data_IF_040264918851
#
_entry.id   IF_040264918851
#
_cell.length_a   1.000
_cell.length_b   1.000
_cell.length_c   1.000
_cell.angle_alpha   90.00
_cell.angle_beta   90.00
_cell.angle_gamma   90.00
#
_symmetry.space_group_name_H-M   'P 1'
#
loop_
_entity.id
_entity.type
_entity.pdbx_description
1 polymer ?
#
# COMPACT_ATOMS: atom_id res chain seq x y z
N UNK A 1 -22.41 7.90 -39.66
CA UNK A 1 -21.73 8.70 -38.14
C UNK A 1 -22.36 7.49 -37.19
N UNK A 2 -21.95 6.61 -37.21
CA UNK A 2 -22.56 5.94 -35.88
C UNK A 2 -21.44 5.86 -34.59
N UNK A 3 -21.55 7.31 -33.42
CA UNK A 3 -21.01 6.83 -32.34
C UNK A 3 -20.92 5.85 -31.93
N UNK A 4 -19.80 4.32 -31.92
CA UNK A 4 -20.08 3.65 -30.82
C UNK A 4 -19.18 3.95 -29.46
N UNK A 5 -20.18 4.45 -28.50
CA UNK A 5 -19.76 4.57 -27.10
C UNK A 5 -19.33 3.08 -26.72
N UNK A 6 -18.02 3.16 -26.63
CA UNK A 6 -17.17 2.35 -26.06
C UNK A 6 -17.50 2.10 -24.59
N UNK A 7 -18.34 1.24 -23.93
CA UNK A 7 -18.35 1.43 -22.25
C UNK A 7 -17.07 1.76 -21.57
N UNK A 8 -16.78 3.30 -20.96
CA UNK A 8 -15.30 3.44 -20.23
C UNK A 8 -15.76 2.08 -19.38
N UNK A 9 -14.90 1.38 -19.00
CA UNK A 9 -15.28 0.57 -17.70
C UNK A 9 -14.69 1.56 -16.42
N UNK A 10 -15.40 1.23 -15.53
CA UNK A 10 -14.73 2.57 -14.50
C UNK A 10 -13.63 2.32 -13.92
N UNK A 11 -12.60 3.73 -14.00
CA UNK A 11 -11.29 3.58 -14.27
C UNK A 11 -10.72 3.28 -12.65
N UNK A 12 -11.15 2.22 -12.25
CA UNK A 12 -10.61 1.89 -10.85
C UNK A 12 -8.97 1.75 -10.79
N UNK A 13 -8.62 3.04 -10.23
CA UNK A 13 -7.28 3.15 -10.38
C UNK A 13 -6.45 2.37 -9.52
N UNK A 14 -5.46 1.62 -9.61
CA UNK A 14 -4.46 0.86 -9.16
C UNK A 14 -3.97 1.35 -7.81
N UNK A 15 -4.43 2.63 -7.62
CA UNK A 15 -4.16 3.30 -6.32
C UNK A 15 -5.35 3.18 -5.07
N UNK A 16 -6.71 3.50 -5.96
CA UNK A 16 -7.71 3.22 -5.29
C UNK A 16 -7.85 2.05 -4.87
N UNK A 17 -7.11 1.05 -5.67
CA UNK A 17 -7.49 -0.41 -4.97
C UNK A 17 -6.83 -0.54 -3.96
N UNK A 18 -5.21 -0.07 -3.81
CA UNK A 18 -4.12 -0.36 -3.13
C UNK A 18 -4.71 0.53 -1.70
N UNK A 19 -4.88 2.02 -2.10
CA UNK A 19 -5.64 2.36 -0.81
C UNK A 19 -6.67 1.85 0.40
N UNK A 20 -7.74 1.13 -0.78
CA UNK A 20 -8.89 0.39 -0.15
C UNK A 20 -8.74 -0.84 0.25
N UNK A 21 -7.56 -1.93 0.36
CA UNK A 21 -7.38 -2.58 0.83
C UNK A 21 -6.05 -2.40 1.84
N UNK A 22 -5.04 -1.32 1.83
CA UNK A 22 -4.55 -1.50 2.77
C UNK A 22 -5.02 -0.47 3.99
N UNK A 23 -5.70 0.21 4.18
CA UNK A 23 -6.42 0.89 5.30
C UNK A 23 -6.73 0.23 6.53
N UNK A 24 -7.29 -1.22 6.27
CA UNK A 24 -7.54 -2.07 7.19
C UNK A 24 -6.32 -2.51 8.29
N UNK A 25 -5.54 -2.23 7.69
CA UNK A 25 -4.15 -2.56 8.36
C UNK A 25 -3.39 -1.40 9.02
N UNK A 26 -3.68 -0.50 8.00
CA UNK A 26 -3.03 0.54 8.88
C UNK A 26 -4.51 1.35 10.31
N UNK A 27 -5.36 0.82 9.71
CA UNK A 27 -6.55 1.75 11.28
C UNK A 27 -5.90 0.15 12.58
N UNK A 28 -5.48 -0.73 11.88
CA UNK A 28 -4.78 -1.42 13.04
C UNK A 28 -3.80 -1.16 13.58
N UNK A 29 -2.70 -0.75 12.87
CA UNK A 29 -1.69 -0.07 13.61
C UNK A 29 -1.48 1.27 14.19
N UNK A 30 -2.44 1.95 13.75
CA UNK A 30 -2.74 3.78 14.08
C UNK A 30 -3.23 3.07 15.52
N UNK A 31 -4.19 2.22 15.98
CA UNK A 31 -5.11 1.44 16.92
C UNK A 31 -3.97 0.81 18.07
N UNK A 32 -3.30 0.06 17.62
CA UNK A 32 -1.76 -0.35 18.23
C UNK A 32 -1.04 0.82 18.90
N UNK A 33 -1.13 1.68 18.06
CA UNK A 33 -0.21 3.28 18.58
C UNK A 33 -0.59 3.19 20.08
N UNK A 34 -2.29 3.94 19.28
CA UNK A 34 -2.82 4.60 20.60
C UNK A 34 -2.91 3.84 21.43
N UNK A 35 -3.34 2.37 21.42
CA UNK A 35 -3.79 1.83 22.61
C UNK A 35 -2.02 1.81 23.41
N UNK A 36 -1.35 1.46 22.82
CA UNK A 36 -0.29 1.48 23.50
C UNK A 36 0.88 2.40 24.22
N UNK A 37 0.33 3.45 23.56
CA UNK A 37 0.57 5.74 24.34
C UNK A 37 0.19 5.18 25.55
N UNK A 38 -1.67 4.91 25.52
CA UNK A 38 -2.70 5.00 26.62
C UNK A 38 -1.92 4.42 27.48
N UNK A 39 -1.81 2.90 27.42
CA UNK A 39 -1.33 2.43 28.17
C UNK A 39 -0.32 2.03 29.26
N UNK A 40 1.08 3.16 28.19
CA UNK A 40 2.16 3.42 29.02
C UNK A 40 1.71 4.70 29.92
N UNK A 41 1.01 5.97 29.68
CA UNK A 41 0.41 6.62 30.21
C UNK A 41 -0.02 6.54 31.55
N UNK A 42 -1.04 5.54 31.27
CA UNK A 42 -1.89 4.74 32.63
C UNK A 42 -0.94 3.84 33.46
N UNK A 43 0.10 3.50 33.33
CA UNK A 43 1.31 2.92 34.01
C UNK A 43 2.06 3.36 34.53
N UNK A 44 2.46 3.61 36.58
CA UNK A 44 3.11 3.95 36.85
C UNK A 44 4.30 3.65 36.58
N UNK A 45 5.35 4.60 36.64
CA UNK A 45 7.37 4.42 36.70
C UNK A 45 7.36 5.22 37.98
N UNK A 46 8.55 4.70 38.18
CA UNK A 46 9.77 5.63 39.52
C UNK A 46 10.82 6.20 38.74
N UNK A 47 10.70 7.34 39.32
CA UNK A 47 12.25 7.57 39.21
C UNK A 47 13.21 7.43 39.59
N UNK A 48 14.27 8.02 39.57
CA UNK A 48 15.53 7.18 40.49
C UNK A 48 16.17 7.14 41.97
N UNK A 49 14.96 8.72 42.37
CA UNK A 49 14.88 9.29 43.62
C UNK A 49 13.71 8.18 44.08
N UNK A 50 13.04 7.21 43.66
CA UNK A 50 11.97 6.50 44.28
C UNK A 50 10.41 6.95 44.05
N UNK A 51 10.31 8.51 43.87
CA UNK A 51 9.25 8.81 43.27
C UNK A 51 8.57 8.51 41.80
N UNK A 52 6.83 8.39 42.32
CA UNK A 52 6.11 7.83 41.31
C UNK A 52 5.98 8.72 40.57
N UNK A 53 6.15 8.38 39.48
CA UNK A 53 5.96 9.45 37.71
C UNK A 53 4.83 8.70 37.30
N UNK A 54 4.41 9.37 35.84
CA UNK A 54 3.62 8.86 34.80
C UNK A 54 4.19 9.36 33.25
N UNK A 55 4.60 8.65 32.57
CA UNK A 55 5.34 9.04 31.52
C UNK A 55 4.29 10.24 30.47
N UNK A 56 5.12 10.97 30.11
CA UNK A 56 4.24 11.97 28.88
C UNK A 56 3.60 11.32 28.12
N UNK A 57 2.86 12.19 27.46
CA UNK A 57 2.23 11.62 26.21
C UNK A 57 3.32 12.12 24.80
N UNK A 58 4.50 12.37 25.03
CA UNK A 58 5.93 12.69 24.07
C UNK A 58 6.71 11.74 24.10
N UNK A 59 6.81 10.82 25.96
CA UNK A 59 7.70 10.11 25.96
C UNK A 59 7.19 8.68 25.53
N UNK A 60 5.81 8.65 26.10
CA UNK A 60 5.23 7.59 25.25
C UNK A 60 5.06 7.02 23.80
N UNK A 61 4.61 7.96 22.80
CA UNK A 61 4.56 8.13 21.73
C UNK A 61 6.26 7.85 21.30
N UNK A 62 7.02 8.59 21.90
CA UNK A 62 7.81 8.10 21.55
C UNK A 62 8.74 6.75 22.08
N UNK A 63 8.27 6.10 22.69
CA UNK A 63 8.98 4.60 23.33
C UNK A 63 8.51 3.90 22.51
N UNK A 64 6.99 4.31 21.87
CA UNK A 64 6.07 3.23 21.52
C UNK A 64 6.46 3.17 20.16
N UNK A 65 7.33 4.39 18.85
CA UNK A 65 7.57 4.49 17.97
C UNK A 65 9.00 3.88 17.28
N UNK A 66 9.86 3.79 18.21
CA UNK A 66 10.91 3.45 18.19
C UNK A 66 10.92 1.65 18.42
N UNK A 67 10.12 1.11 19.57
CA UNK A 67 9.93 -0.05 19.27
C UNK A 67 8.98 -1.03 18.34
N UNK A 68 7.74 0.14 17.92
CA UNK A 68 7.30 -0.44 16.90
C UNK A 68 7.97 -0.57 15.38
N UNK A 69 8.81 0.22 15.41
CA UNK A 69 9.45 0.22 14.19
C UNK A 69 10.87 -0.60 14.48
N UNK A 70 11.19 -1.80 15.69
CA UNK A 70 12.42 -2.31 15.86
C UNK A 70 13.52 -1.55 15.99
N UNK A 71 13.80 -0.29 16.22
CA UNK A 71 15.01 0.32 16.39
C UNK A 71 15.73 -0.14 17.92
N UNK A 72 14.28 -0.17 19.06
CA UNK A 72 14.92 -0.39 20.37
C UNK A 72 15.97 0.24 20.79
N UNK A 73 15.73 1.79 21.21
CA UNK A 73 17.04 2.47 21.97
C UNK A 73 16.96 2.32 23.31
N UNK A 74 15.99 1.28 23.65
CA UNK A 74 16.09 1.15 25.82
C UNK A 74 14.61 1.06 25.95
N UNK A 75 14.87 1.52 27.25
CA UNK A 75 13.76 2.19 28.48
C UNK A 75 14.35 3.85 28.62
N UNK A 76 12.90 4.27 28.89
CA UNK A 76 13.19 5.98 28.70
C UNK A 76 12.02 6.42 28.88
N UNK A 77 11.71 7.60 29.96
CA UNK A 77 12.99 8.12 30.56
C UNK A 77 13.79 7.93 31.41
N UNK A 78 13.27 6.89 31.90
CA UNK A 78 13.97 5.88 33.19
C UNK A 78 13.78 4.55 32.99
N UNK A 79 14.47 3.63 33.96
CA UNK A 79 14.22 2.39 33.65
C UNK A 79 12.81 2.13 34.19
N UNK A 80 12.39 0.98 33.22
CA UNK A 80 10.89 0.55 33.37
C UNK A 80 10.64 -0.39 34.88
N UNK A 81 9.53 0.04 35.33
CA UNK A 81 8.89 -0.78 36.31
C UNK A 81 8.60 -1.89 35.93
N UNK A 82 8.22 -3.24 36.38
CA UNK A 82 8.00 -5.09 36.46
C UNK A 82 6.83 -4.71 35.90
N UNK A 83 6.13 -3.71 35.94
CA UNK A 83 4.31 -3.08 35.28
C UNK A 83 4.47 -2.36 33.81
N UNK A 84 5.22 -1.71 33.41
CA UNK A 84 6.12 -0.85 32.60
C UNK A 84 6.32 -1.97 31.34
N UNK A 85 7.27 -2.94 32.14
CA UNK A 85 7.81 -4.05 30.99
C UNK A 85 7.23 -4.70 30.41
N UNK A 86 5.87 -5.75 31.44
CA UNK A 86 5.10 -5.96 30.95
C UNK A 86 4.18 -5.43 29.81
N UNK A 87 3.42 -4.30 30.28
CA UNK A 87 2.87 -3.88 28.84
C UNK A 87 3.68 -3.40 27.58
N UNK A 88 5.42 -3.33 28.19
CA UNK A 88 6.37 -3.00 26.98
C UNK A 88 6.25 -4.33 25.74
N UNK A 89 6.09 -5.35 26.93
CA UNK A 89 6.20 -6.27 26.28
C UNK A 89 4.69 -6.85 25.47
N UNK A 90 3.80 -6.60 25.56
CA UNK A 90 2.22 -6.69 25.15
C UNK A 90 2.47 -5.99 23.91
N UNK A 91 3.16 -4.72 23.73
CA UNK A 91 3.57 -3.45 22.99
C UNK A 91 4.10 -4.26 21.49
N UNK A 92 5.03 -5.22 21.99
CA UNK A 92 5.98 -5.37 21.39
C UNK A 92 5.62 -6.88 20.12
N UNK A 93 4.47 -7.69 21.27
CA UNK A 93 3.77 -8.42 20.26
C UNK A 93 2.50 -8.13 19.76
N UNK A 94 2.01 -7.45 20.19
CA UNK A 94 0.71 -6.58 19.14
C UNK A 94 1.72 -5.68 17.82
N UNK A 95 2.84 -4.99 18.48
CA UNK A 95 3.48 -4.04 16.82
C UNK A 95 3.63 -5.37 16.00
N UNK A 96 4.42 -6.88 16.27
CA UNK A 96 4.83 -7.41 15.41
C UNK A 96 3.79 -8.15 14.32
N UNK A 97 2.57 -8.64 15.38
CA UNK A 97 1.26 -8.79 14.65
C UNK A 97 0.64 -7.52 13.45
N UNK A 98 0.84 -6.48 14.01
CA UNK A 98 0.54 -5.86 13.53
C UNK A 98 1.22 -5.44 11.98
N UNK A 99 2.31 -5.38 12.23
CA UNK A 99 3.45 -4.86 11.06
C UNK A 99 3.25 -6.57 9.70
N UNK A 100 2.75 -7.71 10.51
CA UNK A 100 2.64 -8.82 10.07
C UNK A 100 1.85 -9.50 8.90
N UNK A 101 0.29 -8.32 9.66
CA UNK A 101 -0.93 -8.12 8.91
C UNK A 101 -0.74 -7.24 7.54
N UNK A 102 0.15 -6.02 7.83
CA UNK A 102 0.50 -4.88 6.92
C UNK A 102 1.10 -5.71 5.70
N UNK A 103 2.10 -6.42 5.90
CA UNK A 103 3.09 -7.06 4.83
C UNK A 103 1.97 -8.00 4.55
N UNK A 104 1.83 -8.96 4.93
CA UNK A 104 0.80 -10.13 4.13
C UNK A 104 -0.39 -9.08 3.44
N UNK A 105 -1.00 -8.16 4.39
CA UNK A 105 -1.70 -7.72 2.51
C UNK A 105 -1.03 -7.34 1.82
N UNK A 106 -0.12 -6.65 1.62
CA UNK A 106 0.66 -6.06 0.59
C UNK A 106 1.16 -6.50 -0.58
N UNK A 107 1.70 -7.81 0.32
CA UNK A 107 2.03 -9.35 -0.48
C UNK A 107 1.05 -9.99 -1.20
N UNK A 108 -0.23 -9.67 -0.47
CA UNK A 108 -1.38 -10.56 -1.38
C UNK A 108 -1.77 -9.85 -2.36
N UNK A 109 -1.81 -8.06 -1.88
CA UNK A 109 -2.15 -7.59 -3.28
C UNK A 109 -1.47 -7.66 -4.48
N UNK A 110 -0.54 -7.58 -4.21
CA UNK A 110 0.73 -7.91 -4.93
C UNK A 110 0.59 -9.06 -6.34
N UNK A 111 0.03 -10.09 -5.67
CA UNK A 111 -0.14 -11.31 -6.27
C UNK A 111 -1.82 -10.90 -6.95
N UNK A 112 -3.16 -9.79 -6.34
CA UNK A 112 -4.06 -9.69 -7.21
C UNK A 112 -4.49 -9.78 -8.87
N UNK A 113 -4.65 -10.73 -9.40
CA UNK A 113 -4.85 -10.29 -10.76
C UNK A 113 -5.53 -8.96 -11.27
N UNK A 114 -6.52 -8.49 -10.41
CA UNK A 114 -7.34 -7.19 -10.50
C UNK A 114 -6.23 -6.18 -10.35
N UNK A 115 -5.46 -6.06 -9.35
CA UNK A 115 -4.28 -5.00 -9.07
C UNK A 115 -3.00 -5.15 -10.71
N UNK A 116 -2.69 -6.42 -10.92
CA UNK A 116 -2.09 -6.62 -11.58
C UNK A 116 -2.20 -6.18 -13.24
N UNK A 117 -4.00 -6.14 -13.40
CA UNK A 117 -4.51 -5.84 -14.38
C UNK A 117 -4.94 -4.23 -14.53
N UNK A 118 -5.25 -3.58 -13.42
CA UNK A 118 -5.21 -2.14 -13.38
C UNK A 118 -4.06 -1.73 -13.60
N UNK A 119 -2.88 -1.83 -13.09
CA UNK A 119 -1.52 -1.25 -13.50
C UNK A 119 -1.12 -1.39 -14.70
N UNK A 120 -1.23 -2.76 -15.36
CA UNK A 120 -0.80 -2.71 -17.16
C UNK A 120 -1.95 -1.82 -18.30
N UNK A 121 -3.22 -1.50 -17.72
CA UNK A 121 -4.21 -1.31 -18.10
C UNK A 121 -3.61 0.93 -18.21
N UNK A 122 -3.24 0.98 -16.95
CA UNK A 122 -2.70 2.28 -16.57
C UNK A 122 -1.60 2.83 -17.05
N UNK A 123 -0.40 2.02 -17.41
CA UNK A 123 0.92 1.77 -18.45
C UNK A 123 0.57 1.96 -19.75
N UNK A 124 -0.55 0.87 -20.10
CA UNK A 124 -1.19 1.23 -21.51
C UNK A 124 -1.89 2.23 -21.71
N UNK A 125 -2.49 2.77 -21.63
CA UNK A 125 -3.03 4.20 -21.38
C UNK A 125 -2.12 5.38 -21.56
N UNK A 126 -1.21 5.34 -20.49
CA UNK A 126 0.24 6.60 -20.76
C UNK A 126 0.55 6.31 -21.69
N UNK A 127 1.23 5.07 -22.24
CA UNK A 127 2.41 4.85 -23.51
C UNK A 127 1.09 5.60 -24.76
N UNK A 128 -0.49 5.27 -24.95
CA UNK A 128 -1.18 5.65 -26.39
C UNK A 128 -1.27 7.02 -26.31
N UNK A 129 -1.32 7.32 -24.55
CA UNK A 129 -1.23 9.22 -24.77
C UNK A 129 -0.21 9.68 -25.01
N UNK A 130 0.90 8.93 -24.21
CA UNK A 130 2.24 9.59 -25.37
C UNK A 130 2.71 9.36 -26.61
N UNK A 131 1.77 9.06 -27.56
CA UNK A 131 1.25 8.94 -28.95
C UNK A 131 1.10 10.67 -29.25
N UNK A 132 1.75 11.44 -29.51
CA UNK A 132 1.59 12.65 -30.36
C UNK A 132 1.07 12.98 -31.73
N UNK A 133 1.53 11.71 -32.32
CA UNK A 133 0.87 11.94 -34.26
C UNK A 133 -0.13 10.78 -34.21
N UNK A 134 -0.74 10.87 -35.02
CA UNK A 134 -1.82 10.06 -35.61
C UNK A 134 -1.21 8.76 -35.92
N UNK A 135 -1.85 7.66 -34.95
CA UNK A 135 -2.21 6.11 -35.47
C UNK A 135 -3.34 5.62 -35.87
N UNK A 136 -2.63 4.21 -36.34
CA UNK A 136 -4.30 3.43 -36.57
C UNK A 136 -4.43 2.41 -35.65
N UNK A 137 -5.52 2.18 -35.42
CA UNK A 137 -6.24 1.18 -34.66
C UNK A 137 -6.59 0.39 -35.59
N UNK A 138 -5.95 -0.99 -35.41
CA UNK A 138 -6.52 -2.08 -35.71
C UNK A 138 -7.65 -2.88 -34.85
N UNK A 139 -8.64 -3.18 -35.40
CA UNK A 139 -9.69 -4.16 -34.38
C UNK A 139 -9.68 -5.80 -35.28
N UNK A 140 -9.31 -6.49 -34.53
CA UNK A 140 -8.69 -7.74 -34.59
C UNK A 140 -7.20 -8.40 -35.36
N UNK A 141 -6.61 -8.91 -34.59
CA UNK A 141 -5.56 -9.62 -34.97
C UNK A 141 -5.17 -10.86 -35.54
N UNK A 142 -6.34 -11.26 -36.07
CA UNK A 142 -6.13 -12.54 -37.40
C UNK A 142 -5.76 -12.71 -38.41
N UNK A 143 -6.14 -13.12 -39.57
CA UNK A 143 -5.43 -13.36 -40.66
C UNK A 143 -5.32 -12.15 -41.28
N UNK A 144 -6.49 -11.36 -41.33
CA UNK A 144 -6.49 -9.73 -42.31
C UNK A 144 -5.51 -8.74 -40.97
N UNK A 145 -6.25 -8.83 -39.94
CA UNK A 145 -5.50 -8.06 -39.27
C UNK A 145 -3.83 -7.66 -39.10
N UNK A 146 -3.28 -9.11 -39.37
CA UNK A 146 -1.87 -9.76 -38.94
C UNK A 146 -1.45 -8.94 -40.41
N UNK A 147 -1.83 -8.81 -41.51
CA UNK A 147 -1.60 -8.90 -42.68
C UNK A 147 -1.65 -6.84 -42.91
N UNK A 148 -2.51 -6.41 -42.32
CA UNK A 148 -2.34 -4.88 -42.15
C UNK A 148 -1.34 -4.32 -41.39
N UNK A 149 -1.39 -4.98 -39.90
CA UNK A 149 -0.73 -4.23 -39.00
C UNK A 149 0.98 -4.68 -39.70
N UNK A 150 1.08 -5.87 -40.49
CA UNK A 150 2.19 -5.86 -41.07
C UNK A 150 3.08 -4.83 -42.09
N UNK A 151 1.94 -4.71 -43.07
CA UNK A 151 1.96 -3.55 -44.19
C UNK A 151 2.36 -2.23 -43.49
N UNK A 152 1.72 -1.87 -42.18
CA UNK A 152 1.51 -0.57 -41.62
C UNK A 152 3.05 -0.32 -40.69
N UNK A 153 3.23 -1.80 -40.34
CA UNK A 153 4.93 -1.39 -40.08
C UNK A 153 6.18 -1.56 -40.95
N UNK A 154 5.81 -2.30 -42.03
CA UNK A 154 7.07 -1.80 -42.95
C UNK A 154 7.19 -0.53 -43.41
N UNK A 155 5.77 0.46 -43.57
CA UNK A 155 5.62 1.86 -43.96
C UNK A 155 6.03 2.96 -42.69
N UNK A 156 6.48 2.49 -41.20
CA UNK A 156 6.40 2.96 -39.85
C UNK A 156 5.65 3.71 -39.17
N UNK A 157 4.22 3.40 -39.80
CA UNK A 157 3.16 3.77 -39.38
C UNK A 157 3.05 3.09 -37.96
N UNK A 158 2.69 4.04 -36.76
CA UNK A 158 2.22 3.56 -35.63
C UNK A 158 0.90 3.44 -35.73
N UNK A 159 0.51 2.06 -35.03
CA UNK A 159 -0.66 1.57 -34.57
C UNK A 159 -0.91 1.01 -33.46
N UNK A 160 -2.29 0.41 -33.24
CA UNK A 160 -2.56 -0.46 -31.85
C UNK A 160 -3.39 -1.37 -32.29
N UNK A 161 -3.37 -2.59 -31.75
CA UNK A 161 -3.66 -3.61 -32.00
C UNK A 161 -5.16 -3.67 -31.21
N UNK A 162 -5.77 -4.22 -31.44
CA UNK A 162 -7.17 -4.42 -30.46
C UNK A 162 -7.76 -5.86 -30.43
N UNK A 163 -7.00 -7.09 -29.81
CA UNK A 163 -8.07 -8.15 -30.45
C UNK A 163 -8.80 -8.89 -28.93
N UNK A 164 -9.80 -9.72 -29.23
CA UNK A 164 -10.51 -10.37 -27.85
C UNK A 164 -9.44 -11.66 -27.45
N UNK A 165 -8.61 -11.85 -27.89
CA UNK A 165 -7.87 -13.20 -27.27
C UNK A 165 -6.71 -12.96 -26.51
N UNK A 166 -6.50 -12.76 -25.66
CA UNK A 166 -5.33 -12.88 -24.72
C UNK A 166 -5.06 -14.24 -24.67
#
# INVERSE_FOLDING_TARGET
>A
RRQVSVPVAPRIDALFLMLRRLRMPLFVLIGILVVSVAGLRLTPGVTPDGEVYYMTTFDAFYFVSYTMTTIGFGELPYAFTAAQRLWASVIIYMSVIGWAYLVGTFFALMQDSSFKGAVARQRFARRIRAFRDDFVIIAGYGHTGRMIAHALDVRGRRMVVLDKRQ
#
